data_IF_485934970038
#
_entry.id   IF_485934970038
#
_cell.length_a   1.000
_cell.length_b   1.000
_cell.length_c   1.000
_cell.angle_alpha   90.00
_cell.angle_beta   90.00
_cell.angle_gamma   90.00
#
_symmetry.space_group_name_H-M   'P 1'
#
loop_
_entity.id
_entity.type
_entity.pdbx_description
1 polymer ?
#
# COMPACT_ATOMS: atom_id res chain seq x y z
N UNK A 1 -29.12 24.13 1.47
CA UNK A 1 -27.96 22.82 0.72
C UNK A 1 -27.85 22.79 2.31
N UNK A 2 -27.64 21.84 3.07
CA UNK A 2 -26.88 21.57 4.66
C UNK A 2 -25.55 20.53 4.08
N UNK A 3 -24.39 21.03 4.16
CA UNK A 3 -23.21 20.12 4.23
C UNK A 3 -23.08 19.67 5.58
N UNK A 4 -23.21 18.41 5.15
CA UNK A 4 -22.77 17.68 6.18
C UNK A 4 -21.78 17.13 6.23
N UNK A 5 -20.72 17.88 7.49
CA UNK A 5 -19.61 17.67 7.67
C UNK A 5 -19.02 16.03 8.45
N UNK A 6 -18.70 15.37 7.36
CA UNK A 6 -18.00 13.69 8.01
C UNK A 6 -17.96 13.96 9.48
N UNK A 7 -18.78 12.76 10.40
CA UNK A 7 -18.39 12.91 11.62
C UNK A 7 -16.85 11.91 12.14
N UNK A 8 -16.19 11.87 10.88
CA UNK A 8 -14.70 11.03 10.85
C UNK A 8 -14.34 11.64 9.81
N UNK A 9 -12.76 12.61 9.61
CA UNK A 9 -12.17 12.96 8.99
C UNK A 9 -10.79 12.08 8.77
N UNK A 10 -10.52 12.60 7.40
CA UNK A 10 -9.72 11.14 6.81
C UNK A 10 -8.22 11.95 6.81
N UNK A 11 -7.53 11.12 8.16
CA UNK A 11 -6.17 11.59 7.96
C UNK A 11 -5.16 10.44 7.49
N UNK A 12 -4.87 11.25 6.46
CA UNK A 12 -3.31 10.70 5.80
C UNK A 12 -2.08 11.16 6.11
N UNK A 13 -1.22 10.05 6.57
CA UNK A 13 -0.13 10.63 6.93
C UNK A 13 0.89 11.42 5.92
N UNK A 14 1.83 12.03 6.37
CA UNK A 14 2.12 13.39 5.92
C UNK A 14 3.16 12.76 4.24
N UNK A 15 3.20 13.36 3.30
CA UNK A 15 3.52 12.88 2.00
C UNK A 15 5.18 12.50 2.03
N UNK A 16 5.79 13.44 3.16
CA UNK A 16 6.71 13.25 3.30
C UNK A 16 7.15 12.13 3.87
N UNK A 17 6.51 11.74 4.97
CA UNK A 17 6.83 10.30 5.38
C UNK A 17 6.39 9.14 4.72
N UNK A 18 5.48 9.40 3.88
CA UNK A 18 5.48 8.08 2.60
C UNK A 18 6.49 8.04 1.64
N UNK A 19 7.26 9.03 1.87
CA UNK A 19 8.44 9.05 0.63
C UNK A 19 9.62 8.64 1.43
N UNK A 20 9.69 8.19 2.29
CA UNK A 20 11.08 7.97 3.16
C UNK A 20 10.26 6.73 3.51
N UNK A 21 9.17 6.36 3.76
CA UNK A 21 8.73 4.52 4.74
C UNK A 21 9.47 3.70 3.30
N UNK A 22 8.60 3.84 2.42
CA UNK A 22 8.07 3.69 1.41
C UNK A 22 9.40 2.51 0.70
N UNK A 23 10.28 3.43 0.26
CA UNK A 23 11.97 2.41 0.20
C UNK A 23 12.08 2.00 0.93
N UNK A 24 12.06 2.21 2.25
CA UNK A 24 12.79 1.58 3.44
C UNK A 24 12.26 0.11 3.73
N UNK A 25 10.66 -0.14 3.78
CA UNK A 25 9.77 -1.07 3.54
C UNK A 25 10.09 -2.00 2.29
N UNK A 26 10.05 -1.31 0.91
CA UNK A 26 10.86 -2.10 0.01
C UNK A 26 12.38 -2.72 0.22
N UNK A 27 12.97 -1.97 0.91
CA UNK A 27 14.25 -2.65 0.60
C UNK A 27 14.65 -3.72 2.29
N UNK A 28 13.70 -3.35 3.18
CA UNK A 28 13.65 -4.01 4.40
C UNK A 28 12.84 -5.94 4.25
N UNK A 29 11.63 -5.38 3.07
CA UNK A 29 11.32 -6.58 2.39
C UNK A 29 11.73 -7.44 1.92
N UNK A 30 12.75 -6.99 1.60
CA UNK A 30 13.99 -7.78 0.23
C UNK A 30 15.05 -8.97 1.22
N UNK A 31 15.17 -8.47 2.22
CA UNK A 31 15.57 -9.11 3.44
C UNK A 31 15.16 -10.30 4.23
N UNK A 32 15.92 -10.46 5.07
CA UNK A 32 15.49 -12.03 6.02
C UNK A 32 14.68 -11.03 6.86
N UNK A 33 14.69 -9.65 7.34
CA UNK A 33 14.11 -9.17 8.14
C UNK A 33 12.60 -8.64 7.90
N UNK A 34 12.57 -8.52 6.43
CA UNK A 34 11.34 -8.80 6.03
C UNK A 34 10.04 -9.92 6.38
N UNK A 35 10.60 -10.88 6.97
CA UNK A 35 9.82 -11.87 7.73
C UNK A 35 9.20 -11.86 8.88
N UNK A 36 9.91 -10.73 10.06
CA UNK A 36 9.48 -9.42 11.02
C UNK A 36 8.38 -8.75 10.32
N UNK A 37 8.30 -7.98 9.54
CA UNK A 37 7.18 -7.30 8.67
C UNK A 37 5.88 -7.97 8.34
N UNK A 38 5.59 -8.79 8.89
CA UNK A 38 4.50 -9.98 8.19
C UNK A 38 3.46 -9.77 7.73
N UNK A 39 2.86 -8.12 8.00
CA UNK A 39 1.63 -7.41 7.72
C UNK A 39 2.19 -6.86 6.45
N UNK A 40 3.16 -6.78 6.01
CA UNK A 40 3.68 -6.05 4.82
C UNK A 40 3.83 -6.23 3.81
N UNK A 41 3.84 -6.71 2.71
CA UNK A 41 4.60 -7.16 1.05
C UNK A 41 4.55 -5.99 0.18
N UNK A 42 5.44 -6.43 -0.54
CA UNK A 42 5.65 -5.74 -2.27
C UNK A 42 4.57 -6.09 -3.15
N UNK A 43 4.07 -5.26 -4.08
CA UNK A 43 3.21 -5.54 -5.12
C UNK A 43 4.25 -4.78 -6.22
N UNK A 44 4.42 -6.25 -6.73
CA UNK A 44 5.04 -5.59 -8.42
C UNK A 44 4.52 -5.85 -9.59
N UNK A 45 4.10 -4.83 -10.31
CA UNK A 45 3.03 -4.71 -11.39
C UNK A 45 3.84 -3.72 -12.59
N UNK A 46 3.00 -3.87 -13.50
CA UNK A 46 2.81 -3.14 -14.87
C UNK A 46 2.10 -2.27 -15.08
N UNK A 47 1.85 -0.86 -14.91
CA UNK A 47 0.35 0.00 -15.44
C UNK A 47 0.09 -0.21 -16.59
N UNK A 48 -1.17 -0.81 -17.14
CA UNK A 48 -1.77 -0.79 -18.01
C UNK A 48 -1.92 0.11 -18.89
N UNK A 49 -1.61 1.34 -18.50
CA UNK A 49 -2.18 2.19 -19.75
C UNK A 49 -0.34 2.90 -19.71
N UNK A 50 0.28 2.69 -18.90
CA UNK A 50 1.42 3.22 -18.94
C UNK A 50 3.02 2.75 -19.70
N UNK A 51 2.43 0.90 -19.02
CA UNK A 51 3.94 0.12 -19.95
C UNK A 51 4.79 0.24 -18.35
N UNK A 52 4.52 0.88 -17.59
CA UNK A 52 5.76 1.53 -16.49
C UNK A 52 5.20 0.06 -15.45
N UNK A 53 6.74 0.07 -15.13
CA UNK A 53 7.13 -1.16 -13.92
C UNK A 53 6.81 -0.38 -12.56
N UNK A 54 6.09 -0.92 -11.55
CA UNK A 54 5.87 -0.27 -10.11
C UNK A 54 5.88 -1.43 -9.36
N UNK A 55 6.15 -0.94 -7.87
CA UNK A 55 6.50 -1.98 -6.69
C UNK A 55 6.83 -1.35 -5.62
N UNK A 56 5.43 -1.37 -4.94
CA UNK A 56 4.58 -0.94 -4.30
C UNK A 56 4.43 -1.44 -2.81
N UNK A 57 5.45 -1.18 -1.69
CA UNK A 57 4.86 -1.86 -0.29
C UNK A 57 3.16 -1.57 -0.01
N UNK A 58 2.81 -2.47 0.67
CA UNK A 58 1.17 -2.51 1.24
C UNK A 58 1.27 -3.30 1.98
N UNK A 59 0.09 -2.83 3.08
CA UNK A 59 -0.25 -3.71 3.92
C UNK A 59 -1.38 -5.51 3.57
N UNK A 60 -0.94 -6.25 4.27
CA UNK A 60 -1.14 -7.76 3.82
C UNK A 60 -1.55 -8.63 4.87
N UNK A 61 -2.86 -8.84 4.98
CA UNK A 61 -3.22 -9.74 5.85
C UNK A 61 -3.92 -11.24 5.54
N UNK A 62 -3.58 -12.01 6.36
CA UNK A 62 -4.57 -13.59 5.61
C UNK A 62 -5.79 -13.26 6.83
N UNK A 63 -6.88 -13.66 6.20
CA UNK A 63 -8.35 -13.56 6.64
C UNK A 63 -8.68 -15.11 5.97
N UNK A 64 -9.26 -16.32 6.91
CA UNK A 64 -9.89 -17.28 6.11
C UNK A 64 -9.59 -17.87 5.44
N UNK A 65 -7.83 -18.05 5.54
CA UNK A 65 -6.72 -18.61 3.99
C UNK A 65 -6.96 -17.66 3.05
N UNK A 66 -7.73 -16.53 2.64
CA UNK A 66 -7.44 -15.87 1.42
C UNK A 66 -6.03 -14.26 2.19
N UNK A 67 -5.89 -14.17 1.04
CA UNK A 67 -4.78 -12.98 1.02
C UNK A 67 -5.51 -11.80 0.60
N UNK A 68 -5.74 -11.05 1.82
CA UNK A 68 -5.55 -10.05 2.01
C UNK A 68 -5.05 -8.47 1.40
N UNK A 69 -5.36 -7.20 0.48
CA UNK A 69 -4.63 -6.52 0.16
C UNK A 69 -4.94 -4.88 0.58
N UNK A 70 -4.89 -4.17 1.39
CA UNK A 70 -5.49 -3.30 1.82
C UNK A 70 -4.90 -1.32 1.59
N UNK A 71 -5.31 -1.17 0.51
CA UNK A 71 -4.32 -0.04 0.17
C UNK A 71 -5.65 1.08 -0.45
N UNK A 72 -5.38 2.30 0.12
CA UNK A 72 -6.37 3.30 -0.96
C UNK A 72 -5.16 4.08 -1.94
N UNK A 73 -5.64 3.51 -3.15
CA UNK A 73 -4.89 3.90 -4.03
C UNK A 73 -5.39 3.31 -5.83
N UNK A 74 -5.53 3.88 -6.39
CA UNK A 74 -6.14 3.86 -7.68
C UNK A 74 -5.42 2.75 -8.80
N UNK A 75 -4.26 2.05 -8.29
CA UNK A 75 -3.59 1.25 -9.02
C UNK A 75 -4.33 -0.18 -9.04
N UNK A 76 -5.59 -0.68 -7.95
CA UNK A 76 -6.07 -1.73 -8.16
C UNK A 76 -6.34 -1.65 -9.47
N UNK A 77 -6.98 -0.98 -10.23
CA UNK A 77 -7.43 -1.19 -11.68
C UNK A 77 -6.63 -1.80 -12.95
N UNK A 78 -5.20 -2.34 -12.22
CA UNK A 78 -4.33 -2.78 -13.14
C UNK A 78 -4.55 -4.63 -13.20
N UNK A 79 -5.54 -4.52 -11.83
CA UNK A 79 -5.80 -6.73 -11.81
C UNK A 79 -7.45 -6.67 -12.42
#
# INVERSE_FOLDING_TARGET
MTEHSAAVDVAHPPEAMLRAVNPALRLALKTPLGALLGDFMVVDFTGRKSGKQYSTPVSAHQLDGDLYVVLEAQWKYNF
#
